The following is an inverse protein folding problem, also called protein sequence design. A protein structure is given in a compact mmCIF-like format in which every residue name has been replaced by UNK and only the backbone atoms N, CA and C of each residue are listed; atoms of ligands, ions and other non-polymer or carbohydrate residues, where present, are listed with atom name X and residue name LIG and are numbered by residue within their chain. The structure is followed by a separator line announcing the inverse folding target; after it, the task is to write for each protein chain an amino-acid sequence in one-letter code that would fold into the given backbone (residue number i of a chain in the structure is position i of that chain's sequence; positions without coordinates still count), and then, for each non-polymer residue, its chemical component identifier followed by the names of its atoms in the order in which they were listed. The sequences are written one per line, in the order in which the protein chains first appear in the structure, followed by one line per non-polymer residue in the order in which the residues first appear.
data_IF_089437495353
#
_entry.id   IF_089437495353
#
_cell.length_a   1.000
_cell.length_b   1.000
_cell.length_c   1.000
_cell.angle_alpha   90.00
_cell.angle_beta   90.00
_cell.angle_gamma   90.00
#
_symmetry.space_group_name_H-M   'P 1'
#
loop_
_entity.id
_entity.type
_entity.pdbx_description
1 polymer ?
#
# COMPACT_ATOMS: atom_id res chain seq x y z
N UNK A 1 12.39 -8.44 18.23
CA UNK A 1 10.95 -7.75 18.21
C UNK A 1 11.55 -6.40 17.36
N UNK A 2 11.10 -5.84 16.68
CA UNK A 2 11.42 -4.47 16.10
C UNK A 2 10.92 -3.60 16.52
N UNK A 3 11.15 -2.40 17.21
CA UNK A 3 10.00 -1.67 18.43
C UNK A 3 10.00 -0.30 17.51
N UNK A 4 9.05 0.19 16.55
CA UNK A 4 8.80 1.68 15.82
C UNK A 4 8.67 2.93 16.80
N UNK A 5 8.57 2.44 17.91
CA UNK A 5 7.80 3.79 19.44
C UNK A 5 9.57 4.36 19.22
N UNK A 6 11.04 3.61 18.91
CA UNK A 6 12.10 4.19 19.16
C UNK A 6 12.97 5.10 18.10
N UNK A 7 12.05 4.69 16.89
CA UNK A 7 12.34 6.27 15.75
C UNK A 7 12.61 7.29 15.91
N UNK A 8 11.95 7.69 17.40
CA UNK A 8 11.62 9.12 17.06
C UNK A 8 10.84 9.76 15.85
N UNK A 9 9.95 9.09 15.43
CA UNK A 9 9.22 9.83 14.14
C UNK A 9 7.62 9.53 14.77
N UNK A 10 6.77 9.95 14.21
CA UNK A 10 5.38 10.19 13.98
C UNK A 10 4.60 8.77 13.80
N UNK A 11 3.99 7.89 14.92
CA UNK A 11 3.76 6.31 14.07
C UNK A 11 2.59 6.88 12.75
N UNK A 12 1.90 7.59 12.97
CA UNK A 12 1.39 8.09 12.29
C UNK A 12 1.59 7.93 10.29
N UNK A 13 3.17 8.29 9.82
CA UNK A 13 3.52 8.61 9.11
C UNK A 13 5.31 7.56 9.23
N UNK A 14 4.89 6.41 9.81
CA UNK A 14 6.05 5.68 9.85
C UNK A 14 5.38 4.43 9.26
N UNK A 15 6.22 4.04 8.13
CA UNK A 15 5.93 2.29 7.22
C UNK A 15 7.07 1.41 7.41
N UNK A 16 6.26 0.41 8.04
CA UNK A 16 7.51 -0.70 8.15
C UNK A 16 7.26 -2.04 7.24
N UNK A 17 8.06 -2.47 6.17
CA UNK A 17 7.97 -3.42 4.95
C UNK A 17 9.31 -4.68 5.56
N UNK A 18 8.69 -5.67 5.42
CA UNK A 18 9.50 -6.54 5.96
C UNK A 18 8.78 -8.41 5.48
N UNK A 19 9.34 -8.86 4.97
CA UNK A 19 9.10 -10.51 4.47
C UNK A 19 8.08 -10.91 5.97
N UNK A 20 8.97 -10.70 7.29
CA UNK A 20 8.22 -11.47 8.18
C UNK A 20 8.26 -10.06 9.50
N UNK A 21 6.77 -9.20 8.42
CA UNK A 21 7.05 -7.63 9.24
C UNK A 21 5.81 -8.28 10.31
N UNK A 22 4.92 -9.12 10.53
CA UNK A 22 3.90 -9.34 11.57
C UNK A 22 4.62 -10.15 12.53
N UNK A 23 5.44 -11.14 12.28
CA UNK A 23 5.96 -12.04 13.27
C UNK A 23 7.12 -11.01 13.80
N UNK A 24 7.88 -10.03 13.48
CA UNK A 24 8.75 -9.52 14.16
C UNK A 24 8.45 -8.08 14.53
N UNK A 25 7.39 -7.31 14.17
CA UNK A 25 7.49 -5.77 15.01
C UNK A 25 6.12 -6.00 15.87
N UNK A 26 6.40 -4.86 16.73
CA UNK A 26 5.69 -4.15 17.82
C UNK A 26 4.32 -3.52 17.49
N UNK A 27 4.37 -3.12 16.06
CA UNK A 27 3.23 -2.23 15.68
C UNK A 27 2.81 -2.83 14.23
N UNK A 28 1.87 -4.30 14.14
CA UNK A 28 1.87 -4.77 13.16
C UNK A 28 0.64 -3.65 12.36
N UNK A 29 -0.06 -2.94 12.68
CA UNK A 29 -0.68 -1.60 12.19
C UNK A 29 0.37 -0.44 10.99
N UNK A 30 1.23 -0.62 11.43
CA UNK A 30 2.72 0.08 10.36
C UNK A 30 3.43 -0.97 9.72
N UNK A 31 2.95 -2.42 9.80
CA UNK A 31 3.60 -3.19 8.71
C UNK A 31 2.80 -3.62 7.67
N UNK A 32 3.79 -3.67 6.19
CA UNK A 32 3.30 -3.94 5.14
C UNK A 32 4.09 -5.50 4.73
N UNK A 33 3.60 -6.29 4.94
CA UNK A 33 3.97 -7.87 4.79
C UNK A 33 4.61 -8.15 2.74
N UNK A 34 5.90 -8.15 2.36
CA UNK A 34 5.77 -8.58 1.24
C UNK A 34 6.66 -10.23 1.05
N UNK A 35 6.46 -10.66 -0.23
CA UNK A 35 7.09 -12.04 -0.20
C UNK A 35 8.50 -12.18 0.39
N UNK A 36 8.63 -13.22 1.02
CA UNK A 36 10.30 -13.09 1.44
C UNK A 36 11.15 -13.74 -0.53
N UNK A 37 12.07 -12.96 -0.56
CA UNK A 37 12.91 -13.47 -1.41
C UNK A 37 13.62 -14.46 -2.03
N UNK A 38 13.59 -15.69 -3.34
CA UNK A 38 14.30 -16.92 -2.54
C UNK A 38 15.30 -16.88 -3.81
N UNK A 39 16.24 -15.71 -4.44
CA UNK A 39 16.90 -15.96 -5.31
C UNK A 39 16.09 -15.98 -6.78
N UNK A 40 14.69 -15.48 -7.02
CA UNK A 40 13.95 -15.12 -8.66
C UNK A 40 14.07 -14.16 -9.17
N UNK A 41 14.46 -14.46 -10.76
CA UNK A 41 14.97 -12.91 -11.13
C UNK A 41 13.93 -12.48 -11.77
N UNK A 42 12.81 -13.04 -11.75
CA UNK A 42 11.56 -12.62 -12.41
C UNK A 42 10.22 -11.95 -11.16
N UNK A 43 11.03 -11.69 -10.13
CA UNK A 43 10.30 -10.75 -8.97
C UNK A 43 10.38 -9.77 -8.97
N UNK A 44 9.07 -9.33 -9.34
CA UNK A 44 8.75 -7.70 -9.19
C UNK A 44 8.01 -6.90 -7.93
N UNK A 45 8.11 -7.86 -6.80
CA UNK A 45 7.43 -7.46 -5.71
C UNK A 45 7.59 -6.13 -5.00
N UNK A 46 9.19 -5.56 -5.57
CA UNK A 46 9.44 -4.27 -4.98
C UNK A 46 8.79 -3.56 -6.08
N UNK A 47 9.28 -3.60 -6.73
CA UNK A 47 8.40 -2.58 -8.41
C UNK A 47 7.34 -2.18 -8.05
N UNK A 48 6.38 -3.46 -7.92
CA UNK A 48 5.11 -3.27 -7.64
C UNK A 48 4.07 -2.31 -6.62
N UNK A 49 5.04 -2.56 -5.75
CA UNK A 49 4.96 -2.14 -4.30
C UNK A 49 4.98 -0.19 -4.58
N UNK A 50 5.91 0.34 -5.90
CA UNK A 50 6.02 1.72 -5.90
C UNK A 50 4.72 2.47 -6.15
N UNK A 51 4.16 2.07 -7.02
CA UNK A 51 2.71 3.00 -6.86
C UNK A 51 1.32 3.19 -5.63
N UNK A 52 1.94 2.58 -4.80
CA UNK A 52 1.02 2.18 -4.09
C UNK A 52 2.40 3.22 -2.68
N UNK A 53 3.28 3.37 -2.64
CA UNK A 53 4.02 3.75 -2.03
C UNK A 53 4.19 5.36 -2.31
N UNK A 54 4.10 5.73 -3.84
CA UNK A 54 4.03 7.14 -4.63
C UNK A 54 2.42 7.57 -4.06
N UNK A 55 1.33 6.63 -4.17
CA UNK A 55 0.09 7.21 -3.60
C UNK A 55 0.42 8.27 -2.66
N UNK A 56 1.01 7.43 -0.96
CA UNK A 56 0.77 8.03 0.15
C UNK A 56 1.95 8.84 0.23
N UNK A 57 2.76 8.81 -0.49
CA UNK A 57 3.63 10.30 -0.33
C UNK A 57 3.25 11.43 -0.82
N UNK A 58 2.31 11.40 -2.48
CA UNK A 58 1.48 12.56 -2.57
C UNK A 58 0.11 12.91 -2.28
N UNK A 59 -0.72 11.77 -2.14
CA UNK A 59 -1.95 11.77 -1.11
C UNK A 59 -2.19 12.20 0.34
N UNK A 60 -0.62 12.17 1.11
CA UNK A 60 -0.33 12.27 2.60
C UNK A 60 -1.50 12.38 3.49
N UNK A 61 -2.42 11.07 3.71
CA UNK A 61 -3.09 10.87 4.68
C UNK A 61 -2.41 10.98 6.26
N UNK A 62 -3.54 11.64 7.20
CA UNK A 62 -3.42 11.91 8.27
C UNK A 62 -2.67 10.88 9.06
N UNK A 63 -3.12 9.67 8.81
CA UNK A 63 -2.64 8.56 9.44
C UNK A 63 -2.59 7.39 8.35
N UNK A 64 -1.35 6.77 7.67
CA UNK A 64 -1.09 5.69 6.77
C UNK A 64 -1.65 4.47 7.81
N UNK A 65 -2.16 4.32 9.14
CA UNK A 65 -2.42 3.14 9.54
C UNK A 65 -4.14 2.87 8.89
N UNK A 66 -4.77 3.78 9.26
CA UNK A 66 -6.07 3.74 8.15
C UNK A 66 -6.11 2.85 7.13
N UNK A 67 -5.40 4.09 6.06
CA UNK A 67 -5.16 3.56 4.37
C UNK A 67 -4.76 1.74 5.06
N UNK A 68 -3.66 0.95 5.46
CA UNK A 68 -2.93 -0.14 5.79
C UNK A 68 -4.33 -0.66 6.26
N UNK A 69 -5.34 -0.30 7.02
CA UNK A 69 -6.27 -1.16 7.73
C UNK A 69 -7.31 -1.67 6.75
N UNK A 70 -7.46 -0.56 5.22
CA UNK A 70 -8.28 -1.23 4.15
C UNK A 70 -7.49 -2.62 3.89
N UNK A 71 -6.39 -2.84 3.52
CA UNK A 71 -5.72 -3.98 3.08
C UNK A 71 -5.32 -4.99 3.32
N UNK A 72 -5.97 -4.58 5.17
CA UNK A 72 -5.22 -6.32 6.05
C UNK A 72 -5.66 -7.33 5.22
N UNK A 73 -4.82 -8.40 5.72
CA UNK A 73 -5.53 -9.77 5.20
C UNK A 73 -4.92 -9.75 3.49
N UNK A 74 -4.05 -9.10 2.81
CA UNK A 74 -4.39 -9.03 1.49
C UNK A 74 -3.04 -8.22 1.11
N UNK A 75 -2.38 -8.55 -0.38
CA UNK A 75 -1.43 -8.13 -0.69
C UNK A 75 -1.79 -6.88 -1.20
N UNK A 76 -0.42 -5.89 -0.74
CA UNK A 76 -1.07 -4.29 -0.53
C UNK A 76 -1.00 -3.74 -2.34
N UNK A 77 0.30 -4.38 -2.97
CA UNK A 77 0.77 -4.05 -4.65
C UNK A 77 0.04 -5.07 -5.28
N UNK A 78 -0.74 -5.73 -5.18
CA UNK A 78 -1.70 -6.43 -5.84
C UNK A 78 -3.00 -5.78 -5.33
N UNK A 79 -3.58 -5.63 -4.43
CA UNK A 79 -5.13 -4.98 -4.06
C UNK A 79 -5.21 -3.63 -4.58
N UNK A 80 -3.61 -2.83 -4.58
CA UNK A 80 -3.72 -1.25 -4.73
C UNK A 80 -4.04 -1.14 -6.13
N UNK A 81 -3.08 -2.12 -7.44
CA UNK A 81 -2.91 -2.00 -8.65
C UNK A 81 -4.41 -2.22 -9.06
N UNK A 82 -5.43 -3.19 -8.30
CA UNK A 82 -6.84 -3.73 -8.76
C UNK A 82 -7.94 -2.64 -8.41
N UNK A 83 -7.88 -1.24 -7.06
CA UNK A 83 -8.83 -0.78 -6.95
C UNK A 83 -8.14 0.43 -7.70
N UNK A 84 -7.17 1.11 -8.45
CA UNK A 84 -6.90 1.89 -8.97
C UNK A 84 -7.35 1.66 -10.60
N UNK A 85 -7.26 0.45 -10.90
CA UNK A 85 -7.56 0.13 -12.33
C UNK A 85 -9.25 0.17 -12.48
N UNK A 86 -9.64 -0.03 -11.29
CA UNK A 86 -11.45 0.30 -10.92
C UNK A 86 -11.61 1.42 -10.87
N UNK A 87 -10.87 2.12 -10.33
CA UNK A 87 -10.98 3.42 -9.98
C UNK A 87 -11.23 4.50 -11.65
N UNK A 88 -9.93 4.40 -12.36
CA UNK A 88 -9.83 4.55 -13.11
C UNK A 88 -11.13 4.11 -14.58
N UNK A 89 -11.21 3.27 -14.66
CA UNK A 89 -12.91 2.58 -15.27
C UNK A 89 -14.31 3.28 -14.71
N UNK A 90 -14.14 3.45 -13.70
CA UNK A 90 -15.26 4.27 -13.16
C UNK A 90 -15.36 5.61 -13.49
N UNK A 91 -13.93 6.30 -13.45
CA UNK A 91 -13.77 7.62 -14.32
C UNK A 91 -14.15 7.69 -15.97
N UNK A 92 -13.68 6.99 -16.45
CA UNK A 92 -13.69 7.02 -17.78
C UNK A 92 -15.19 6.50 -18.38
N UNK A 93 -16.05 5.70 -17.22
CA UNK A 93 -17.66 5.58 -17.71
C UNK A 93 -18.48 6.60 -17.81
N UNK A 94 -17.90 7.18 -16.38
CA UNK A 94 -18.36 8.78 -15.86
C UNK A 94 -18.52 9.77 -17.42
N UNK A 95 -17.10 10.37 -17.49
CA UNK A 95 -16.63 10.87 -18.83
C UNK A 95 -17.43 10.65 -20.31
N UNK A 96 -17.55 9.31 -20.24
CA UNK A 96 -18.53 8.62 -21.74
C UNK A 96 -19.63 9.10 -21.61
N UNK A 97 -20.14 8.84 -20.42
CA UNK A 97 -21.75 9.39 -20.36
C UNK A 97 -21.87 10.61 -20.25
N UNK A 98 -21.15 11.20 -19.72
CA UNK A 98 -21.08 13.05 -19.98
C UNK A 98 -21.25 13.58 -20.92
N UNK A 99 -20.26 13.25 -22.04
CA UNK A 99 -20.30 13.45 -23.44
C UNK A 99 -21.53 13.31 -24.25
N UNK A 100 -22.03 12.42 -24.04
CA UNK A 100 -22.73 11.26 -24.92
C UNK A 100 -24.92 12.27 -24.39
N UNK A 101 -24.06 12.91 -23.01
CA UNK A 101 -25.52 13.91 -22.42
C UNK A 101 -25.74 15.07 -23.11
N UNK A 102 -24.68 15.59 -23.59
CA UNK A 102 -24.64 16.79 -24.79
C UNK A 102 -25.47 17.05 -25.93
#
# INVERSE_FOLDING_TARGET
YQDLSKLNRNPAQVLYVSAHALESCLQPENCVTVKPWKLETDDTELLDLIPFLEYLAIARPSDIRAVLASYQGHDVAKEFRKRSKELERHKQAKQRKSIWRR
#
